data_IF_094200943827
#
_entry.id   IF_094200943827
#
_cell.length_a   1.000
_cell.length_b   1.000
_cell.length_c   1.000
_cell.angle_alpha   90.00
_cell.angle_beta   90.00
_cell.angle_gamma   90.00
#
_symmetry.space_group_name_H-M   'P 1'
#
loop_
_entity.id
_entity.type
_entity.pdbx_description
1 polymer ?
#
# COMPACT_ATOMS: atom_id res chain seq x y z
N UNK A 1 -18.41 16.84 -2.38
CA UNK A 1 -17.89 15.74 -2.56
C UNK A 1 -16.11 15.54 -2.03
N UNK A 2 -16.23 15.15 -1.31
CA UNK A 2 -14.43 15.01 -1.16
C UNK A 2 -13.75 13.81 -1.66
N UNK A 3 -12.44 13.76 -1.74
CA UNK A 3 -11.10 13.11 -1.94
C UNK A 3 -10.07 13.07 -1.29
N UNK A 4 -10.01 12.11 -0.45
CA UNK A 4 -8.40 11.50 0.37
C UNK A 4 -7.78 10.84 -0.38
N UNK A 5 -6.49 11.19 -0.18
CA UNK A 5 -5.52 9.95 -0.81
C UNK A 5 -4.62 10.27 0.03
N UNK A 6 -4.34 8.94 0.31
CA UNK A 6 -3.19 8.17 1.38
C UNK A 6 -2.29 7.70 0.30
N UNK A 7 -1.12 8.20 1.15
CA UNK A 7 0.27 7.86 -0.35
C UNK A 7 1.19 6.90 1.04
N UNK A 8 2.27 6.06 0.29
CA UNK A 8 3.27 5.88 0.79
C UNK A 8 4.33 6.01 0.07
N UNK A 9 5.33 5.93 0.16
CA UNK A 9 6.93 5.69 -0.83
C UNK A 9 7.91 5.04 -0.34
N UNK A 10 8.64 4.20 -0.68
CA UNK A 10 10.03 3.70 0.02
C UNK A 10 9.48 2.70 0.93
N UNK A 11 8.73 1.82 0.33
CA UNK A 11 8.81 0.99 1.24
C UNK A 11 10.08 -0.20 1.23
N UNK A 12 10.98 -0.28 0.50
CA UNK A 12 12.07 -1.29 0.03
C UNK A 12 12.32 -2.42 0.67
N UNK A 13 10.98 -3.05 0.78
CA UNK A 13 10.76 -4.77 0.87
C UNK A 13 10.35 -4.93 2.41
N UNK A 14 10.34 -3.47 2.93
CA UNK A 14 9.71 -3.65 4.69
C UNK A 14 8.12 -4.42 4.71
N UNK A 15 7.70 -5.55 4.02
CA UNK A 15 6.42 -6.69 4.03
C UNK A 15 6.06 -6.28 5.36
N UNK A 16 6.41 -6.49 6.47
CA UNK A 16 6.10 -6.38 7.64
C UNK A 16 5.56 -5.32 8.63
N UNK A 17 5.72 -4.04 7.98
CA UNK A 17 5.22 -2.95 8.47
C UNK A 17 3.66 -2.54 7.66
N UNK A 18 4.03 -3.27 5.97
CA UNK A 18 2.61 -3.16 5.34
C UNK A 18 1.60 -3.59 5.89
N UNK A 19 1.43 -4.48 7.12
CA UNK A 19 0.67 -5.23 7.74
C UNK A 19 -0.12 -3.84 8.68
N UNK A 20 0.40 -3.09 8.92
CA UNK A 20 0.37 -2.04 10.16
C UNK A 20 -0.55 -1.01 9.07
N UNK A 21 0.00 -0.78 8.17
CA UNK A 21 -0.17 0.55 6.88
C UNK A 21 -1.37 -0.32 6.49
N UNK A 22 -1.70 -1.18 6.17
CA UNK A 22 -3.06 -1.72 5.58
C UNK A 22 -3.96 -1.37 6.32
N UNK A 23 -3.70 -2.03 7.71
CA UNK A 23 -4.72 -1.67 8.46
C UNK A 23 -4.85 -0.64 9.47
N UNK A 24 -3.97 0.30 8.92
CA UNK A 24 -4.74 1.95 9.20
C UNK A 24 -5.33 2.33 8.07
N UNK A 25 -4.89 2.41 7.06
CA UNK A 25 -5.55 2.68 5.74
C UNK A 25 -6.91 2.51 5.83
N UNK A 26 -7.28 0.97 5.89
CA UNK A 26 -8.52 0.34 6.00
C UNK A 26 -8.99 1.18 6.78
N UNK A 27 -8.84 1.46 7.77
CA UNK A 27 -9.76 2.26 9.00
C UNK A 27 -9.91 3.74 8.64
N UNK A 28 -8.95 4.47 8.24
CA UNK A 28 -9.14 5.94 7.93
C UNK A 28 -9.93 5.70 6.36
N UNK A 29 -9.89 4.91 5.33
CA UNK A 29 -10.58 4.75 4.50
C UNK A 29 -12.42 4.97 4.78
N UNK A 30 -12.69 3.56 6.02
CA UNK A 30 -13.67 3.49 6.18
C UNK A 30 -14.61 5.34 7.03
N UNK A 31 -13.77 5.39 7.50
CA UNK A 31 -13.92 7.16 8.31
C UNK A 31 -14.35 7.98 7.30
N UNK A 32 -13.37 8.39 6.54
CA UNK A 32 -13.75 8.83 5.13
C UNK A 32 -15.53 8.74 4.90
N UNK A 33 -15.38 7.23 4.28
CA UNK A 33 -16.91 6.96 3.37
C UNK A 33 -17.84 7.48 4.53
N UNK A 34 -17.39 7.35 5.91
CA UNK A 34 -18.65 7.55 6.45
C UNK A 34 -19.38 8.77 7.06
N UNK A 35 -18.16 9.77 6.57
CA UNK A 35 -18.52 11.24 6.62
C UNK A 35 -18.94 11.42 4.78
N UNK A 36 -19.41 10.61 4.15
CA UNK A 36 -19.51 10.57 2.41
C UNK A 36 -18.63 11.28 1.61
N UNK A 37 -17.00 11.19 1.34
CA UNK A 37 -16.17 11.26 1.18
C UNK A 37 -15.55 9.77 0.43
N UNK A 38 -14.84 10.22 0.06
CA UNK A 38 -14.07 8.99 -1.23
C UNK A 38 -12.69 8.93 -0.71
N UNK A 39 -12.13 7.51 -0.67
CA UNK A 39 -10.49 7.75 -0.40
C UNK A 39 -9.88 6.55 -1.58
N UNK A 40 -8.50 7.46 -1.75
CA UNK A 40 -8.07 6.40 -2.79
C UNK A 40 -6.18 6.19 -1.49
N UNK A 41 -5.81 5.20 -1.78
CA UNK A 41 -4.51 4.31 -1.34
C UNK A 41 -3.54 4.06 -2.47
N UNK A 42 -2.40 4.90 -2.59
CA UNK A 42 -1.70 4.93 -3.50
C UNK A 42 -0.01 4.70 -3.24
N UNK A 43 0.79 3.67 -3.84
CA UNK A 43 1.98 3.85 -3.62
C UNK A 43 2.70 4.90 -4.73
N UNK A 44 3.66 5.36 -4.12
CA UNK A 44 4.87 6.25 -5.21
C UNK A 44 5.71 5.79 -5.88
N UNK A 45 6.19 4.47 -5.31
CA UNK A 45 7.21 4.00 -6.03
C UNK A 45 8.53 3.50 -4.99
N UNK A 46 9.29 2.47 -5.63
CA UNK A 46 10.66 2.45 -4.62
C UNK A 46 9.84 1.19 -3.43
N UNK A 47 9.08 0.10 -4.07
CA UNK A 47 9.15 -0.67 -3.02
C UNK A 47 9.79 -1.95 -2.98
N UNK A 48 9.96 -2.38 -3.84
CA UNK A 48 10.88 -3.81 -4.83
C UNK A 48 12.19 -3.27 -3.93
N UNK A 49 12.83 -4.51 -3.34
CA UNK A 49 14.33 -4.88 -2.67
C UNK A 49 14.88 -6.20 -3.38
N UNK A 50 16.49 -5.47 -3.96
CA UNK A 50 16.64 -6.64 -4.53
C UNK A 50 17.37 -7.77 -3.52
N UNK A 51 17.93 -7.34 -2.07
CA UNK A 51 18.15 -8.17 -0.83
C UNK A 51 16.86 -8.98 -0.41
N UNK A 52 15.43 -8.73 -0.72
CA UNK A 52 14.54 -9.79 -0.32
C UNK A 52 14.53 -10.88 -1.56
N UNK A 53 14.80 -11.90 -1.03
CA UNK A 53 14.64 -12.81 -2.06
C UNK A 53 13.80 -13.33 -2.72
N UNK A 54 12.20 -13.19 -2.24
CA UNK A 54 10.97 -13.15 -3.37
C UNK A 54 10.87 -12.38 -4.37
N UNK A 55 11.36 -10.91 -3.70
CA UNK A 55 11.22 -9.94 -4.57
C UNK A 55 12.33 -10.21 -5.86
N UNK A 56 13.58 -10.59 -5.55
CA UNK A 56 14.97 -10.77 -6.72
C UNK A 56 14.22 -12.15 -7.52
N UNK A 57 13.61 -13.07 -6.94
CA UNK A 57 13.27 -14.34 -7.93
C UNK A 57 12.36 -14.20 -8.77
N UNK A 58 11.35 -12.88 -8.45
CA UNK A 58 10.19 -12.59 -9.11
C UNK A 58 10.19 -11.29 -9.91
N UNK A 59 11.41 -10.94 -9.87
CA UNK A 59 11.68 -9.74 -11.10
C UNK A 59 10.73 -8.05 -10.37
N UNK A 60 10.19 -8.08 -8.67
CA UNK A 60 9.83 -7.37 -8.15
C UNK A 60 7.82 -7.76 -7.97
N UNK A 61 7.50 -8.31 -9.20
CA UNK A 61 6.07 -9.10 -8.93
C UNK A 61 5.58 -8.95 -7.20
N UNK A 62 6.43 -10.04 -6.64
CA UNK A 62 6.31 -10.11 -5.03
C UNK A 62 5.74 -8.89 -4.08
N UNK A 63 6.44 -7.61 -4.73
CA UNK A 63 6.19 -6.40 -4.20
C UNK A 63 4.91 -5.87 -4.33
N UNK A 64 4.30 -6.31 -5.75
CA UNK A 64 3.33 -5.81 -6.09
C UNK A 64 2.13 -6.75 -5.68
N UNK A 65 2.70 -8.00 -5.57
CA UNK A 65 1.13 -8.82 -4.91
C UNK A 65 0.78 -8.23 -3.26
N UNK A 66 1.82 -7.71 -2.65
CA UNK A 66 2.11 -7.55 -1.93
C UNK A 66 0.95 -6.12 -1.23
N UNK A 67 1.19 -5.27 -2.06
CA UNK A 67 0.79 -4.08 -2.48
C UNK A 67 -0.54 -3.95 -2.64
N UNK A 68 -1.27 -4.55 -3.49
CA UNK A 68 -2.48 -4.97 -3.47
C UNK A 68 -3.56 -5.83 -2.29
N UNK A 69 -2.88 -6.82 -2.28
CA UNK A 69 -3.20 -7.44 -1.00
C UNK A 69 -3.67 -6.20 0.27
N UNK A 70 -2.78 -5.60 0.23
CA UNK A 70 -2.93 -4.50 1.54
C UNK A 70 -3.56 -3.31 0.99
N UNK A 71 -4.47 -3.25 -0.03
CA UNK A 71 -5.39 -2.54 -0.79
C UNK A 71 -5.37 -1.21 -1.09
N UNK A 72 -3.93 -1.42 -1.68
CA UNK A 72 -3.12 -0.35 -2.80
C UNK A 72 -4.03 -0.30 -4.05
N UNK A 73 -4.61 1.24 -4.37
CA UNK A 73 -5.74 0.93 -5.58
C UNK A 73 -4.59 1.35 -6.90
N UNK A 74 -3.39 1.94 -6.35
CA UNK A 74 -2.54 2.21 -7.58
C UNK A 74 -1.43 2.30 -7.18
#
# INVERSE_FOLDING_TARGET
>A
MNLTILHTNDLHGHVDELTRLATTARRIRREVEAAGGHCLLVDCGDAEERSVLEMAVTQGQAAMVCLRAAGYDL
#
